data_IF_754366970167
#
_entry.id   IF_754366970167
#
_cell.length_a   1.000
_cell.length_b   1.000
_cell.length_c   1.000
_cell.angle_alpha   90.00
_cell.angle_beta   90.00
_cell.angle_gamma   90.00
#
_symmetry.space_group_name_H-M   'P 1'
#
loop_
_entity.id
_entity.type
_entity.pdbx_description
1 polymer ?
#
# COMPACT_ATOMS: atom_id res chain seq x y z
N UNK A 1 11.75 1.91 -15.98
CA UNK A 1 11.15 2.60 -15.97
C UNK A 1 10.81 3.45 -17.56
N UNK A 2 9.45 3.14 -17.98
CA UNK A 2 9.49 3.39 -19.18
C UNK A 2 9.79 5.53 -19.33
N UNK A 3 9.06 6.04 -18.20
CA UNK A 3 9.32 7.59 -17.97
C UNK A 3 9.09 8.39 -19.18
N UNK A 4 7.99 8.01 -19.84
CA UNK A 4 7.44 9.05 -21.08
C UNK A 4 7.53 7.99 -22.54
N UNK A 5 8.59 7.13 -22.46
CA UNK A 5 8.72 6.14 -24.02
C UNK A 5 7.65 4.93 -24.00
N UNK A 6 7.02 5.90 -24.76
CA UNK A 6 6.05 4.96 -25.67
C UNK A 6 6.21 3.46 -26.19
N UNK A 7 7.32 3.07 -27.01
CA UNK A 7 7.44 2.24 -27.40
C UNK A 7 7.88 0.88 -25.92
N UNK A 8 7.76 0.97 -25.28
CA UNK A 8 7.76 0.54 -24.01
C UNK A 8 6.18 0.24 -23.67
N UNK A 9 5.44 -1.27 -23.60
CA UNK A 9 4.27 -1.68 -23.52
C UNK A 9 4.00 -0.96 -21.79
N UNK A 10 2.75 -0.61 -21.62
CA UNK A 10 2.18 -0.77 -20.47
C UNK A 10 2.27 -1.60 -19.16
N UNK A 11 2.23 -3.20 -20.07
CA UNK A 11 1.90 -4.21 -19.72
C UNK A 11 2.79 -5.29 -19.67
N UNK A 12 3.64 -5.98 -18.57
CA UNK A 12 3.88 -7.20 -18.67
C UNK A 12 5.54 -7.05 -18.04
N UNK A 13 6.03 -7.98 -17.44
CA UNK A 13 7.55 -8.20 -17.27
C UNK A 13 8.33 -7.25 -18.37
N UNK A 14 8.45 -5.78 -18.48
CA UNK A 14 9.56 -5.47 -19.03
C UNK A 14 9.78 -3.92 -18.58
N UNK A 15 10.53 -3.23 -19.71
CA UNK A 15 11.20 -2.02 -18.73
C UNK A 15 10.50 -1.10 -18.37
N UNK A 16 9.11 -0.71 -18.22
CA UNK A 16 8.11 -0.16 -17.82
C UNK A 16 7.94 -0.71 -16.08
N UNK A 17 8.05 -1.67 -15.85
CA UNK A 17 7.25 -2.22 -14.50
C UNK A 17 8.36 -3.19 -14.05
N UNK A 18 8.34 -3.06 -12.73
CA UNK A 18 9.13 -3.86 -11.71
C UNK A 18 8.95 -5.04 -11.52
N UNK A 19 9.81 -5.43 -10.48
CA UNK A 19 9.51 -7.26 -9.59
C UNK A 19 10.36 -7.47 -8.45
N UNK A 20 9.88 -8.53 -7.33
CA UNK A 20 10.55 -9.01 -6.34
C UNK A 20 12.08 -9.29 -6.73
N UNK A 21 12.69 -9.05 -6.11
CA UNK A 21 14.22 -9.72 -6.05
C UNK A 21 13.88 -11.09 -5.99
N UNK A 22 12.58 -11.64 -5.33
CA UNK A 22 12.44 -12.96 -5.00
C UNK A 22 12.24 -13.68 -6.48
N UNK A 23 11.63 -12.89 -7.06
CA UNK A 23 11.34 -13.54 -8.57
C UNK A 23 12.44 -14.71 -9.65
N UNK A 24 11.96 -14.96 -10.59
CA UNK A 24 13.07 -15.84 -11.52
C UNK A 24 13.98 -14.94 -11.78
N UNK A 25 15.21 -14.99 -12.07
CA UNK A 25 16.35 -15.08 -12.76
C UNK A 25 15.94 -14.27 -14.29
N UNK A 26 14.90 -14.59 -15.14
CA UNK A 26 14.47 -14.27 -16.04
C UNK A 26 13.51 -13.08 -16.02
N UNK A 27 12.96 -12.97 -14.94
CA UNK A 27 11.97 -11.62 -14.97
C UNK A 27 13.09 -10.26 -14.36
N UNK A 28 14.24 -10.89 -13.45
CA UNK A 28 14.91 -9.68 -12.64
C UNK A 28 15.89 -8.93 -13.72
N UNK A 29 16.24 -10.12 -14.99
CA UNK A 29 16.58 -9.62 -16.17
C UNK A 29 15.82 -8.81 -17.23
N UNK A 30 14.73 -9.28 -17.35
CA UNK A 30 13.74 -8.39 -18.31
C UNK A 30 13.39 -6.77 -17.62
N UNK A 31 13.16 -7.06 -16.33
CA UNK A 31 12.00 -5.72 -15.70
C UNK A 31 12.93 -4.36 -15.89
N UNK A 32 12.08 -3.78 -15.56
CA UNK A 32 12.55 -1.81 -15.32
C UNK A 32 13.16 -1.77 -14.47
N UNK A 33 12.96 -2.37 -13.23
CA UNK A 33 13.37 -2.08 -11.68
C UNK A 33 13.38 -3.23 -11.02
N UNK A 34 14.30 -3.49 -10.02
CA UNK A 34 13.94 -4.52 -8.73
C UNK A 34 13.36 -4.32 -7.26
N UNK A 35 12.68 -5.03 -6.76
CA UNK A 35 12.11 -4.30 -5.60
C UNK A 35 11.86 -2.58 -5.72
N UNK A 36 11.08 -2.08 -4.42
CA UNK A 36 10.55 -0.67 -4.45
C UNK A 36 10.11 -0.35 -3.50
N UNK A 37 10.38 1.26 -3.49
CA UNK A 37 9.48 1.96 -1.99
C UNK A 37 9.39 2.87 -2.50
N UNK A 38 8.11 3.44 -1.75
CA UNK A 38 7.26 4.39 -2.36
C UNK A 38 6.99 5.02 -0.96
N UNK A 39 7.76 6.82 -0.87
CA UNK A 39 7.52 7.02 0.36
C UNK A 39 6.69 8.61 -0.01
N UNK A 40 5.89 9.02 0.75
CA UNK A 40 4.70 9.69 0.91
C UNK A 40 4.92 11.03 2.08
N UNK A 41 4.75 12.29 2.11
CA UNK A 41 4.70 13.43 3.49
C UNK A 41 3.44 13.76 2.68
N UNK A 42 2.05 13.45 3.55
CA UNK A 42 0.70 14.22 2.75
C UNK A 42 0.43 14.60 4.09
N UNK A 43 -0.73 14.90 4.14
CA UNK A 43 -2.19 15.47 5.28
C UNK A 43 -3.45 15.15 4.47
N UNK A 44 -4.53 14.95 5.13
CA UNK A 44 -5.56 14.56 4.95
C UNK A 44 -6.54 16.07 4.84
N UNK A 45 -6.80 16.85 3.85
CA UNK A 45 -7.68 17.51 3.84
C UNK A 45 -9.11 17.37 4.11
N UNK A 46 -10.00 16.49 3.45
CA UNK A 46 -11.30 16.06 3.56
C UNK A 46 -11.53 15.08 3.45
N UNK A 47 -12.40 14.18 4.10
CA UNK A 47 -12.72 12.48 3.74
C UNK A 47 -14.26 12.89 3.87
N UNK A 48 -15.33 11.98 2.89
CA UNK A 48 -16.45 11.83 2.86
C UNK A 48 -17.29 11.65 4.04
N UNK A 49 -18.51 12.48 4.14
CA UNK A 49 -18.97 11.98 5.62
C UNK A 49 -20.27 11.80 5.18
N UNK A 50 -20.60 11.40 4.24
CA UNK A 50 -22.18 10.94 3.64
C UNK A 50 -21.74 9.65 2.52
N UNK A 51 -22.64 8.61 2.80
CA UNK A 51 -23.04 7.26 2.37
C UNK A 51 -23.41 6.29 3.10
N UNK A 52 -22.87 4.81 2.89
CA UNK A 52 -23.47 3.41 3.54
C UNK A 52 -22.21 3.68 4.80
N UNK A 53 -22.93 3.04 6.01
CA UNK A 53 -21.61 3.30 7.18
C UNK A 53 -20.33 2.67 7.26
N UNK A 54 -20.67 1.54 6.19
CA UNK A 54 -18.78 0.49 5.97
C UNK A 54 -18.43 1.15 4.90
N UNK A 55 -18.81 2.43 4.12
CA UNK A 55 -17.98 3.32 2.95
C UNK A 55 -17.73 4.19 3.51
N UNK A 56 -18.54 5.02 4.50
CA UNK A 56 -18.19 6.61 5.07
C UNK A 56 -16.83 7.03 5.10
N UNK A 57 -16.29 7.56 4.60
CA UNK A 57 -14.58 8.41 5.13
C UNK A 57 -13.56 7.90 4.72
N UNK A 58 -13.64 6.63 3.94
CA UNK A 58 -12.47 5.68 3.57
C UNK A 58 -12.04 6.21 2.14
N UNK A 59 -10.88 5.92 2.08
CA UNK A 59 -10.46 5.65 0.51
C UNK A 59 -8.64 5.56 0.72
N UNK A 60 -8.08 5.12 -0.45
CA UNK A 60 -6.81 4.19 -0.51
C UNK A 60 -5.82 5.69 -0.82
N UNK A 61 -4.90 5.97 0.06
CA UNK A 61 -3.85 6.94 -0.33
C UNK A 61 -2.15 6.39 -0.62
N UNK A 62 -2.07 5.08 -0.96
CA UNK A 62 -1.18 4.30 -1.95
C UNK A 62 -1.16 3.22 -1.95
N UNK A 63 -0.77 2.57 -2.64
CA UNK A 63 -0.72 1.15 -3.31
C UNK A 63 -0.01 0.23 -4.17
N UNK A 64 0.60 -1.07 -4.03
CA UNK A 64 1.04 -1.78 -4.95
C UNK A 64 0.05 -2.73 -6.05
N UNK A 65 -0.14 -2.68 -7.38
CA UNK A 65 -0.86 -3.34 -8.23
C UNK A 65 -0.13 -4.28 -8.76
N UNK A 66 -0.80 -5.36 -9.57
CA UNK A 66 0.14 -6.35 -10.23
C UNK A 66 -0.70 -5.89 -11.47
N UNK A 67 -0.87 -7.49 -12.03
CA UNK A 67 -1.96 -7.73 -12.85
C UNK A 67 -3.36 -8.10 -12.50
N UNK A 68 -3.33 -8.21 -11.63
CA UNK A 68 -5.53 -8.50 -11.11
C UNK A 68 -5.54 -8.59 -9.82
N UNK A 69 -4.37 -8.40 -8.80
CA UNK A 69 -4.46 -8.48 -7.51
C UNK A 69 -3.53 -7.01 -6.85
N UNK A 70 -3.75 -6.73 -5.62
CA UNK A 70 -2.66 -6.09 -5.06
C UNK A 70 -1.97 -6.69 -3.33
N UNK A 71 -0.94 -6.88 -3.58
CA UNK A 71 0.06 -6.64 -2.80
C UNK A 71 -0.03 -5.49 -1.31
N UNK A 72 -0.99 -4.13 -1.30
CA UNK A 72 -1.27 -3.64 -0.63
C UNK A 72 -1.82 -2.36 -1.48
N UNK A 73 -2.83 -2.41 -0.73
CA UNK A 73 -3.65 -1.23 -0.35
C UNK A 73 -3.90 -0.40 1.01
N UNK A 74 -2.67 0.51 0.81
CA UNK A 74 -2.74 1.21 2.32
C UNK A 74 -4.31 2.20 2.25
N UNK A 75 -4.88 2.63 3.37
CA UNK A 75 -6.40 3.49 3.73
C UNK A 75 -6.05 4.78 4.26
N UNK A 76 -6.60 5.64 4.47
CA UNK A 76 -7.26 6.82 5.13
C UNK A 76 -8.73 6.45 5.82
N UNK A 77 -9.29 6.33 7.09
CA UNK A 77 -10.03 6.80 7.17
C UNK A 77 -11.02 7.09 8.27
N UNK A 78 -11.83 8.44 7.87
CA UNK A 78 -12.39 9.19 9.32
C UNK A 78 -13.72 8.74 9.57
N UNK A 79 -14.64 9.02 10.23
CA UNK A 79 -15.90 8.64 10.71
C UNK A 79 -16.41 10.04 10.93
N UNK A 80 -18.06 10.62 10.27
CA UNK A 80 -17.89 11.95 10.39
C UNK A 80 -18.30 11.97 11.68
N UNK A 81 -18.70 11.29 12.91
CA UNK A 81 -18.50 11.57 14.21
C UNK A 81 -17.33 11.59 15.36
N UNK A 82 -15.98 10.87 14.65
CA UNK A 82 -15.04 10.65 15.11
C UNK A 82 -13.87 11.91 14.85
N UNK A 83 -13.55 12.67 15.87
CA UNK A 83 -12.45 13.68 15.73
C UNK A 83 -11.13 13.54 14.85
N UNK A 84 -10.52 12.05 14.57
CA UNK A 84 -9.05 11.69 13.99
C UNK A 84 -9.71 10.75 13.17
N UNK A 85 -9.13 10.55 12.15
CA UNK A 85 -8.62 9.02 11.38
C UNK A 85 -8.03 8.05 11.87
N UNK A 86 -8.13 6.90 11.10
CA UNK A 86 -7.35 5.75 10.90
C UNK A 86 -6.89 5.48 9.94
N UNK A 87 -5.12 4.68 9.76
CA UNK A 87 -4.42 4.29 8.67
C UNK A 87 -4.16 2.64 9.32
N UNK A 88 -4.51 2.11 8.06
CA UNK A 88 -4.31 0.32 8.02
C UNK A 88 -4.29 0.08 6.17
N UNK A 89 -4.05 -0.91 6.27
CA UNK A 89 -3.72 -1.84 4.69
C UNK A 89 -4.24 -3.05 4.81
N UNK A 90 -4.37 -3.35 3.33
CA UNK A 90 -4.93 -4.64 3.33
C UNK A 90 -3.90 -5.41 2.32
N UNK A 91 -3.43 -6.62 2.48
CA UNK A 91 -2.58 -7.32 1.78
C UNK A 91 -3.07 -8.23 1.58
N UNK A 92 -3.57 -8.54 -0.25
CA UNK A 92 -4.28 -9.56 -0.49
C UNK A 92 -2.96 -10.58 -1.14
N UNK A 93 -3.72 -11.93 -0.99
CA UNK A 93 -2.71 -13.36 -1.25
C UNK A 93 -3.41 -14.05 -1.85
N UNK A 94 -2.21 -14.91 -2.85
CA UNK A 94 -3.32 -16.33 -3.57
C UNK A 94 -4.18 -16.12 -4.36
N UNK A 95 -3.95 -14.79 -5.46
CA UNK A 95 -4.46 -14.41 -6.27
C UNK A 95 -5.61 -14.25 -5.75
N UNK A 96 -5.81 -13.13 -4.86
CA UNK A 96 -6.85 -12.70 -4.51
C UNK A 96 -8.44 -13.14 -3.54
N UNK A 97 -7.57 -13.97 -3.34
CA UNK A 97 -8.59 -15.46 -2.65
C UNK A 97 -8.68 -15.11 -0.94
N UNK A 98 -7.54 -14.57 -0.60
CA UNK A 98 -7.39 -13.64 0.96
C UNK A 98 -6.86 -12.56 0.81
N UNK A 99 -7.30 -11.89 1.90
CA UNK A 99 -7.08 -10.35 2.12
C UNK A 99 -6.92 -10.53 3.61
N UNK A 100 -6.18 -10.03 3.92
CA UNK A 100 -5.30 -9.72 5.88
C UNK A 100 -4.78 -8.13 5.93
N UNK A 101 -5.95 -7.64 6.96
CA UNK A 101 -6.04 -6.58 7.31
C UNK A 101 -5.16 -6.20 8.18
N UNK A 102 -4.22 -5.22 8.44
CA UNK A 102 -3.12 -4.64 9.24
C UNK A 102 -3.18 -3.33 9.88
N UNK A 103 -3.32 -3.15 11.26
CA UNK A 103 -3.50 -1.45 11.46
C UNK A 103 -2.77 -0.92 11.71
N UNK A 104 -2.05 0.26 11.56
CA UNK A 104 -0.66 1.28 11.94
C UNK A 104 -1.10 2.25 13.05
N UNK A 105 -2.47 3.39 12.82
CA UNK A 105 -3.16 3.62 13.70
C UNK A 105 -4.26 3.50 13.67
N UNK A 106 -4.91 2.66 14.32
CA UNK A 106 -6.43 2.23 14.72
C UNK A 106 -6.60 1.03 13.79
N UNK A 107 -7.91 0.72 13.24
CA UNK A 107 -7.80 -0.60 11.86
C UNK A 107 -9.27 0.80 11.18
N UNK A 108 -9.82 -0.66 10.25
CA UNK A 108 -10.83 -0.35 9.38
C UNK A 108 -12.31 -0.02 9.63
N UNK A 109 -12.50 -0.52 11.13
CA UNK A 109 -13.64 0.68 11.81
C UNK A 109 -13.51 2.09 12.06
N UNK A 110 -12.23 2.44 11.90
CA UNK A 110 -11.94 4.04 12.40
C UNK A 110 -12.50 4.28 13.54
N UNK A 111 -12.63 3.38 14.88
CA UNK A 111 -13.08 4.14 15.80
C UNK A 111 -12.05 4.69 16.88
N UNK A 112 -11.04 5.35 16.76
CA UNK A 112 -9.75 5.68 16.96
C UNK A 112 -9.58 6.94 17.93
N UNK A 113 -10.66 7.56 18.32
CA UNK A 113 -11.04 8.76 18.85
C UNK A 113 -9.76 9.90 19.01
N UNK A 114 -9.36 9.83 20.02
CA UNK A 114 -8.03 11.40 19.77
C UNK A 114 -6.98 10.72 19.72
N UNK A 115 -6.77 9.56 19.62
CA UNK A 115 -5.64 8.29 19.23
C UNK A 115 -5.09 8.60 17.64
N UNK A 116 -5.67 8.72 16.66
CA UNK A 116 -5.91 9.08 15.23
C UNK A 116 -5.06 9.95 14.49
N UNK A 117 -5.47 10.54 13.53
CA UNK A 117 -4.44 11.20 12.79
C UNK A 117 -5.95 12.26 12.17
N UNK A 118 -5.51 13.36 12.54
CA UNK A 118 -6.52 15.14 12.07
C UNK A 118 -6.42 15.29 10.67
N UNK A 119 -7.77 15.30 10.62
CA UNK A 119 -7.60 16.01 9.17
C UNK A 119 -6.88 17.54 9.29
N UNK A 120 -5.89 17.72 8.16
CA UNK A 120 -4.92 18.47 8.37
C UNK A 120 -3.47 18.71 8.80
N UNK A 121 -3.66 17.50 9.37
CA UNK A 121 -2.11 16.97 10.12
C UNK A 121 -0.97 15.95 9.39
N UNK A 122 0.16 16.79 9.20
CA UNK A 122 0.80 15.88 8.44
C UNK A 122 1.49 14.83 8.65
N UNK A 123 1.40 13.58 8.18
CA UNK A 123 2.10 12.30 8.47
C UNK A 123 2.71 11.90 7.04
N UNK A 124 3.83 10.98 7.14
CA UNK A 124 4.35 10.71 6.31
C UNK A 124 4.19 8.68 6.21
N UNK A 125 4.11 8.13 5.37
CA UNK A 125 4.21 6.64 5.07
C UNK A 125 5.90 6.08 4.35
N UNK A 126 5.78 4.82 4.35
CA UNK A 126 6.83 4.23 3.41
C UNK A 126 6.07 2.82 3.28
N UNK A 127 5.66 2.13 2.03
CA UNK A 127 5.72 1.20 1.78
C UNK A 127 6.58 0.71 0.73
N UNK A 128 7.58 -0.31 1.76
CA UNK A 128 8.96 -0.83 0.70
C UNK A 128 8.61 -2.82 0.63
N UNK A 129 8.83 -3.25 -0.23
CA UNK A 129 9.46 -4.57 -0.82
C UNK A 129 10.63 -4.74 -1.23
N UNK A 130 10.95 -5.74 -0.31
CA UNK A 130 12.62 -5.92 -0.48
C UNK A 130 12.50 -7.69 -0.92
N UNK A 131 12.13 -8.31 -1.96
CA UNK A 131 11.95 -9.77 -2.24
C UNK A 131 10.61 -10.58 -1.73
N UNK A 132 10.28 -11.30 -0.77
CA UNK A 132 9.32 -11.14 -1.08
C UNK A 132 8.62 -10.82 0.99
N UNK A 133 9.45 -9.52 1.51
CA UNK A 133 9.31 -8.74 2.81
C UNK A 133 8.52 -7.62 2.09
N UNK A 134 7.63 -7.61 2.80
CA UNK A 134 7.08 -5.70 3.00
C UNK A 134 7.19 -5.13 3.67
N UNK A 135 7.41 -4.21 4.12
CA UNK A 135 7.40 -3.41 5.57
C UNK A 135 7.19 -2.05 5.09
N UNK A 136 5.88 -1.62 5.85
CA UNK A 136 4.73 -0.86 5.98
C UNK A 136 4.95 0.30 7.13
N UNK A 137 5.54 1.39 7.17
CA UNK A 137 5.93 2.24 8.17
C UNK A 137 5.23 3.95 8.08
N UNK A 138 4.49 3.92 9.40
CA UNK A 138 4.05 5.17 9.34
C UNK A 138 4.57 6.09 10.23
N UNK A 139 4.62 7.15 9.64
CA UNK A 139 5.88 8.82 10.93
C UNK A 139 4.48 9.81 10.70
N UNK A 140 4.91 10.34 12.33
CA UNK A 140 4.10 11.37 12.64
C UNK A 140 5.09 12.54 13.45
N UNK A 141 4.74 13.42 13.38
CA UNK A 141 5.98 14.22 14.05
C UNK A 141 5.22 14.31 15.80
N UNK A 142 6.49 13.72 16.69
CA UNK A 142 6.31 13.69 18.31
C UNK A 142 5.94 12.46 18.67
N UNK A 143 5.53 11.29 17.76
CA UNK A 143 5.14 9.87 17.61
C UNK A 143 6.30 9.24 17.12
N UNK A 144 6.43 7.60 17.80
CA UNK A 144 7.28 6.59 17.70
C UNK A 144 6.95 6.08 16.16
N UNK A 145 7.21 5.57 15.32
CA UNK A 145 7.03 4.74 13.89
C UNK A 145 5.86 3.41 14.29
N UNK A 146 4.68 3.66 14.00
CA UNK A 146 4.08 2.16 13.28
C UNK A 146 4.68 1.55 12.64
N UNK A 147 5.02 0.00 12.41
CA UNK A 147 5.47 -0.65 11.82
C UNK A 147 5.32 -1.67 12.05
N UNK A 148 4.46 -2.15 10.15
CA UNK A 148 4.17 -3.38 10.06
C UNK A 148 5.05 -4.07 8.83
N UNK A 149 5.38 -5.40 9.35
CA UNK A 149 6.33 -6.96 8.37
C UNK A 149 5.95 -7.52 8.13
N UNK A 150 5.12 -7.86 6.87
CA UNK A 150 4.40 -8.86 6.44
C UNK A 150 5.26 -9.75 5.66
N UNK A 151 5.56 -10.71 5.52
CA UNK A 151 6.00 -12.04 4.96
C UNK A 151 4.96 -12.60 3.57
N UNK A 152 5.21 -11.82 2.53
CA UNK A 152 4.45 -12.45 1.40
C UNK A 152 5.19 -13.53 0.78
N UNK A 153 6.11 -14.40 1.12
CA UNK A 153 6.72 -15.75 0.74
C UNK A 153 5.63 -16.59 -0.03
N UNK A 154 4.61 -16.84 0.82
CA UNK A 154 2.70 -17.67 0.13
C UNK A 154 2.64 -16.88 -0.65
N UNK A 155 2.50 -15.11 -0.34
CA UNK A 155 1.19 -14.94 -1.94
C UNK A 155 1.83 -15.33 -2.60
N UNK A 156 2.51 -15.38 -3.77
CA UNK A 156 2.76 -16.25 -5.00
C UNK A 156 3.34 -14.70 -6.10
N UNK A 157 3.50 -13.66 -5.64
CA UNK A 157 4.07 -12.71 -6.45
C UNK A 157 5.66 -12.27 -6.67
N UNK A 158 6.11 -13.48 -6.42
CA UNK A 158 7.47 -14.24 -6.55
C UNK A 158 7.55 -14.80 -8.15
N UNK A 159 6.29 -15.43 -8.29
CA UNK A 159 6.09 -16.61 -9.55
C UNK A 159 6.37 -15.86 -10.91
N UNK A 160 6.98 -16.61 -11.64
CA UNK A 160 6.98 -15.67 -13.26
C UNK A 160 6.06 -15.35 -13.87
N UNK A 161 6.55 -14.11 -14.40
CA UNK A 161 5.86 -13.48 -15.09
C UNK A 161 4.70 -12.35 -14.82
N UNK A 162 5.11 -12.42 -13.06
CA UNK A 162 4.42 -11.71 -11.90
C UNK A 162 5.27 -9.73 -12.06
N UNK A 163 4.65 -8.94 -12.34
CA UNK A 163 4.78 -8.00 -12.40
C UNK A 163 4.01 -6.41 -11.98
N UNK A 164 5.16 -5.61 -10.89
CA UNK A 164 4.17 -4.10 -10.16
C UNK A 164 4.58 -2.88 -11.59
#
# INVERSE_FOLDING_TARGET
LRRGDYSIRTQGVNKNNWVFSSAPEADLKAAGAIDGTLNATLKIDHATTTGNANEVGRFIIGQIHEQNDEPIRLYYRKLPNQATGAVYFAHESKGASHEDFYPLVGDMTAEVGDTGIALGEKFSYQIKVVGNTMTVTLSREGHDDAVQVVDMSESGYDRGGRYM
#
